data_IF_386142395179
#
_entry.id   IF_386142395179
#
_cell.length_a   1.000
_cell.length_b   1.000
_cell.length_c   1.000
_cell.angle_alpha   90.00
_cell.angle_beta   90.00
_cell.angle_gamma   90.00
#
_symmetry.space_group_name_H-M   'P 1'
#
loop_
_entity.id
_entity.type
_entity.pdbx_description
1 polymer ?
#
# COMPACT_ATOMS: atom_id res chain seq x y z
N UNK A 1 -5.43 -0.94 -3.70
CA UNK A 1 -4.81 -2.29 -4.57
C UNK A 1 -3.71 -1.12 -5.41
N UNK A 2 -3.86 -0.76 -6.51
CA UNK A 2 -3.69 0.45 -7.45
C UNK A 2 -3.09 1.37 -6.95
N UNK A 3 -3.12 2.14 -5.80
CA UNK A 3 -2.73 3.47 -5.13
C UNK A 3 -0.88 3.80 -5.19
N UNK A 4 -1.05 4.31 -5.92
CA UNK A 4 0.97 4.62 -5.93
C UNK A 4 1.48 5.41 -4.71
N UNK A 5 0.81 5.48 -3.87
CA UNK A 5 1.39 6.11 -2.61
C UNK A 5 0.91 5.08 -1.50
N UNK A 6 0.79 3.99 -1.51
CA UNK A 6 1.00 2.82 -0.62
C UNK A 6 1.77 2.18 -0.79
N UNK A 7 2.28 1.97 0.22
CA UNK A 7 3.65 0.81 0.52
C UNK A 7 3.56 0.06 1.63
N UNK A 8 2.65 -0.35 2.29
CA UNK A 8 2.35 -1.46 3.22
C UNK A 8 1.02 -1.78 2.93
N UNK A 9 0.90 -3.18 2.77
CA UNK A 9 -0.37 -3.75 2.84
C UNK A 9 -0.55 -4.91 3.90
N UNK A 10 -1.47 -5.33 4.58
CA UNK A 10 -1.22 -6.49 5.50
C UNK A 10 -2.71 -6.85 5.13
N UNK A 11 -3.12 -7.95 4.92
CA UNK A 11 -4.20 -9.06 4.78
C UNK A 11 -4.72 -10.10 5.42
N UNK A 12 -6.12 -10.13 5.96
CA UNK A 12 -6.21 -11.37 6.87
C UNK A 12 -7.55 -12.05 5.92
N UNK A 13 -7.58 -13.37 6.23
CA UNK A 13 -8.73 -14.35 5.98
C UNK A 13 -9.36 -15.31 6.59
N UNK A 14 -10.90 -15.55 6.81
CA UNK A 14 -11.52 -16.42 7.45
C UNK A 14 -12.37 -16.92 6.44
N UNK A 15 -12.63 -18.20 6.80
CA UNK A 15 -13.67 -19.19 6.25
C UNK A 15 -14.64 -19.34 6.58
N UNK A 16 -15.96 -18.58 6.56
CA UNK A 16 -17.36 -18.61 6.66
C UNK A 16 -18.16 -19.39 6.08
N UNK A 17 -19.83 -20.27 7.06
CA UNK A 17 -20.43 -20.59 6.12
C UNK A 17 -21.16 -19.18 5.92
N UNK A 18 -22.02 -19.52 4.51
CA UNK A 18 -22.77 -18.88 3.49
C UNK A 18 -24.02 -18.55 4.22
N UNK A 19 -24.75 -18.19 4.76
CA UNK A 19 -25.77 -17.92 5.66
C UNK A 19 -27.10 -18.08 4.80
N UNK A 20 -27.02 -18.39 3.11
CA UNK A 20 -27.82 -18.50 2.28
C UNK A 20 -27.96 -20.04 2.07
N UNK A 21 -27.10 -20.40 1.62
CA UNK A 21 -26.72 -22.06 0.82
C UNK A 21 -25.55 -22.80 1.74
N UNK A 22 -25.73 -22.46 3.11
CA UNK A 22 -24.31 -23.15 4.21
C UNK A 22 -23.39 -23.67 3.46
N UNK A 23 -22.78 -22.99 2.08
CA UNK A 23 -21.89 -23.68 1.64
C UNK A 23 -20.67 -22.61 2.38
N UNK A 24 -19.02 -23.18 2.01
CA UNK A 24 -18.58 -22.17 2.26
C UNK A 24 -17.70 -21.10 1.89
N UNK A 25 -17.47 -20.48 2.33
CA UNK A 25 -17.08 -18.63 1.80
C UNK A 25 -16.13 -18.53 2.23
N UNK A 26 -14.84 -17.66 1.52
CA UNK A 26 -13.73 -17.29 1.69
C UNK A 26 -13.82 -16.05 2.03
N UNK A 27 -13.47 -15.27 3.19
CA UNK A 27 -13.82 -13.90 3.31
C UNK A 27 -12.15 -13.41 3.26
N UNK A 28 -11.68 -12.23 2.40
CA UNK A 28 -10.59 -12.09 2.58
C UNK A 28 -10.42 -10.34 2.31
N UNK A 29 -9.94 -9.56 3.95
CA UNK A 29 -10.39 -8.22 4.41
C UNK A 29 -8.67 -7.78 4.09
N UNK A 30 -8.42 -6.83 3.37
CA UNK A 30 -6.57 -6.13 3.36
C UNK A 30 -7.02 -4.84 3.61
N UNK A 31 -5.82 -4.15 4.43
CA UNK A 31 -5.74 -3.19 4.60
C UNK A 31 -4.84 -2.26 4.24
N UNK A 32 -4.11 -1.11 3.72
CA UNK A 32 -3.78 -0.12 3.49
C UNK A 32 -3.52 0.50 4.34
N UNK A 33 -1.98 1.64 3.67
CA UNK A 33 -1.11 2.39 4.65
C UNK A 33 -1.84 3.54 3.95
N UNK A 34 -2.32 4.07 3.07
CA UNK A 34 -2.38 5.09 2.25
C UNK A 34 -3.91 5.30 1.57
N UNK A 35 -5.04 6.14 2.02
CA UNK A 35 -6.34 6.31 1.12
C UNK A 35 -6.54 6.71 -0.35
N UNK A 36 -6.51 5.69 -1.08
CA UNK A 36 -6.66 6.10 -3.07
C UNK A 36 -7.81 6.35 -3.33
N UNK A 37 -9.29 6.52 -2.30
CA UNK A 37 -10.61 6.01 -2.87
C UNK A 37 -11.03 8.14 -2.36
N UNK A 38 -10.25 9.03 -2.71
CA UNK A 38 -10.68 10.36 -2.34
C UNK A 38 -10.93 10.58 -3.46
N UNK A 39 -12.36 11.55 -3.58
CA UNK A 39 -13.04 12.33 -4.99
C UNK A 39 -11.84 13.35 -4.86
N UNK A 40 -11.28 13.50 -6.31
CA UNK A 40 -10.48 14.85 -6.99
C UNK A 40 -8.82 14.40 -6.59
N UNK A 41 -8.47 13.19 -6.17
CA UNK A 41 -7.22 12.55 -6.14
C UNK A 41 -6.75 11.85 -6.84
N UNK A 42 -5.79 11.54 -7.44
CA UNK A 42 -5.08 10.76 -8.52
C UNK A 42 -4.89 9.38 -7.94
N UNK A 43 -4.97 8.19 -8.32
CA UNK A 43 -4.34 7.11 -7.51
C UNK A 43 -3.02 6.81 -8.00
N UNK A 44 -2.34 7.15 -9.53
CA UNK A 44 -1.04 7.28 -9.93
C UNK A 44 -1.03 8.19 -10.99
N UNK A 45 0.29 8.70 -10.97
CA UNK A 45 0.73 9.65 -12.05
C UNK A 45 1.07 8.62 -13.33
N UNK A 46 1.01 9.52 -14.37
CA UNK A 46 0.89 8.62 -15.49
C UNK A 46 2.53 8.84 -16.28
N UNK A 47 3.73 8.27 -16.12
CA UNK A 47 4.90 8.15 -16.36
C UNK A 47 5.29 6.39 -16.32
N UNK A 48 7.28 6.19 -16.29
CA UNK A 48 7.68 5.50 -17.35
C UNK A 48 7.90 5.20 -15.35
N UNK A 49 7.91 3.70 -14.95
CA UNK A 49 8.36 3.49 -13.35
C UNK A 49 9.84 4.24 -13.15
N UNK A 50 10.49 4.03 -11.63
CA UNK A 50 11.64 4.80 -11.84
C UNK A 50 13.14 3.73 -12.44
N UNK A 51 13.92 4.95 -12.50
CA UNK A 51 15.21 4.56 -13.37
C UNK A 51 16.41 4.18 -12.33
N UNK A 52 16.81 5.38 -11.45
CA UNK A 52 16.99 5.76 -10.44
C UNK A 52 16.41 6.45 -9.01
N UNK A 53 16.83 6.44 -7.80
CA UNK A 53 16.39 6.46 -6.83
C UNK A 53 15.81 8.13 -6.42
N UNK A 54 16.97 8.70 -7.73
CA UNK A 54 15.92 10.59 -7.45
C UNK A 54 14.64 11.01 -8.24
N UNK A 55 14.16 9.76 -9.30
CA UNK A 55 13.30 9.76 -9.46
C UNK A 55 12.07 9.58 -8.58
N UNK A 56 12.18 8.74 -7.42
CA UNK A 56 10.90 8.77 -6.49
C UNK A 56 11.12 9.54 -5.20
N UNK A 57 10.23 10.24 -5.64
CA UNK A 57 9.66 11.54 -4.93
C UNK A 57 8.90 11.95 -3.73
N UNK A 58 7.86 10.73 -4.12
CA UNK A 58 6.57 10.44 -3.04
C UNK A 58 7.05 10.66 -1.66
N UNK A 59 8.09 10.06 -1.04
CA UNK A 59 8.75 9.21 0.13
C UNK A 59 9.92 9.89 0.41
N UNK A 60 10.60 10.69 0.93
CA UNK A 60 12.14 11.20 1.59
C UNK A 60 13.05 9.42 1.67
N UNK A 61 13.98 9.59 1.11
CA UNK A 61 15.07 8.59 1.21
C UNK A 61 14.68 7.42 0.69
N UNK A 62 13.60 7.53 -0.12
CA UNK A 62 13.18 6.29 -1.14
C UNK A 62 14.39 5.72 -2.14
N UNK A 63 14.30 4.21 -2.61
CA UNK A 63 15.31 3.86 -2.92
C UNK A 63 14.66 2.91 -4.62
N UNK A 64 15.18 3.28 -5.58
CA UNK A 64 14.66 2.27 -6.82
C UNK A 64 15.29 0.90 -7.20
N UNK A 65 13.47 0.18 -6.54
CA UNK A 65 14.01 -1.32 -7.22
C UNK A 65 14.04 -1.31 -8.67
N UNK A 66 15.29 -1.27 -10.05
CA UNK A 66 15.48 -1.20 -10.98
C UNK A 66 14.97 -2.38 -11.76
N UNK A 67 14.81 -3.16 -11.45
CA UNK A 67 14.32 -4.21 -12.02
C UNK A 67 12.31 -4.38 -12.64
N UNK A 68 11.62 -3.80 -11.52
CA UNK A 68 10.41 -3.74 -11.40
C UNK A 68 10.10 -2.32 -11.87
N UNK A 69 11.26 -1.31 -11.49
CA UNK A 69 10.72 0.02 -11.76
C UNK A 69 10.14 0.86 -10.54
N UNK A 70 10.21 0.16 -9.55
CA UNK A 70 9.49 0.32 -7.82
C UNK A 70 9.93 1.37 -7.03
N UNK A 71 9.24 2.30 -6.64
CA UNK A 71 10.09 3.23 -5.77
C UNK A 71 10.08 2.11 -3.90
N UNK A 72 10.87 2.27 -3.36
CA UNK A 72 10.62 1.37 -1.61
C UNK A 72 11.05 2.36 -0.99
N UNK A 73 10.11 2.29 0.10
CA UNK A 73 9.57 3.49 1.13
C UNK A 73 10.79 3.04 2.54
N UNK A 74 11.73 3.37 2.67
CA UNK A 74 12.83 2.99 3.86
C UNK A 74 11.71 2.69 5.27
N UNK A 75 12.39 2.19 5.70
CA UNK A 75 11.13 1.40 6.95
C UNK A 75 11.74 2.51 8.03
N UNK A 76 10.06 3.11 8.45
CA UNK A 76 10.54 3.71 9.86
C UNK A 76 10.94 3.17 11.24
N UNK A 77 12.28 4.04 11.68
CA UNK A 77 12.43 3.33 12.98
C UNK A 77 11.46 3.22 14.06
N UNK A 78 11.54 2.06 14.59
CA UNK A 78 10.50 1.38 15.65
C UNK A 78 10.07 2.54 16.14
N UNK A 79 9.60 2.65 17.22
CA UNK A 79 8.59 4.14 17.94
C UNK A 79 8.29 5.71 17.47
N UNK A 80 8.32 5.51 16.04
CA UNK A 80 7.68 7.15 15.80
C UNK A 80 6.46 7.04 15.69
N UNK A 81 6.00 5.99 15.07
CA UNK A 81 4.45 5.80 15.52
C UNK A 81 3.86 6.59 16.98
N UNK A 82 4.21 6.39 17.77
CA UNK A 82 3.75 6.43 19.02
C UNK A 82 3.63 7.87 19.02
N UNK A 83 5.40 8.50 18.89
CA UNK A 83 5.18 10.19 19.12
C UNK A 83 4.50 10.85 18.30
N UNK A 84 3.36 10.81 17.51
CA UNK A 84 2.98 11.23 16.44
C UNK A 84 1.18 11.27 16.68
N UNK A 85 0.42 10.44 17.72
CA UNK A 85 -0.47 9.75 18.28
C UNK A 85 -0.54 10.71 19.19
N UNK A 86 0.53 11.30 19.88
CA UNK A 86 0.20 12.34 21.54
C UNK A 86 0.11 13.35 21.56
#
# INVERSE_FOLDING_TARGET
>A
MINAATTQVACAHQVCPNKKDGKQKMEILCLYDDVGYLTGNYVYDTGNGCKDSKDCSTYKRSTCERATGLCERPEEPEGMFESAMQ
#
